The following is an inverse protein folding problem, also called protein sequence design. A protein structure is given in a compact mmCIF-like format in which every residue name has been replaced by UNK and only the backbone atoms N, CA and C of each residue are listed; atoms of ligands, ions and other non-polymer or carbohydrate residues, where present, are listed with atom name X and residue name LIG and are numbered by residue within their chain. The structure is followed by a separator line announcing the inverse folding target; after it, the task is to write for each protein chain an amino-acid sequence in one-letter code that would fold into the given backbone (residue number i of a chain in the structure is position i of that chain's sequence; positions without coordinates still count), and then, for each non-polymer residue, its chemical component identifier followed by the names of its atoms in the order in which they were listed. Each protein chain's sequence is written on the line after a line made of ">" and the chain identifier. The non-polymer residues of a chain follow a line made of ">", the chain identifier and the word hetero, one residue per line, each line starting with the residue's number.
data_IF_590898899554
#
_entry.id   IF_590898899554
#
_cell.length_a   1.000
_cell.length_b   1.000
_cell.length_c   1.000
_cell.angle_alpha   90.00
_cell.angle_beta   90.00
_cell.angle_gamma   90.00
#
_symmetry.space_group_name_H-M   'P 1'
#
loop_
_entity.id
_entity.type
_entity.pdbx_description
1 polymer ?
#
# COMPACT_ATOMS: atom_id res chain seq x y z
N UNK A 1 -63.82 -16.80 11.45
CA UNK A 1 -62.49 -15.55 11.68
C UNK A 1 -61.77 -15.80 12.93
N UNK A 2 -60.43 -15.75 12.53
CA UNK A 2 -59.48 -15.71 13.40
C UNK A 2 -58.31 -15.21 12.92
N UNK A 3 -57.62 -14.01 12.56
CA UNK A 3 -57.03 -12.84 11.84
C UNK A 3 -55.96 -13.30 13.22
N UNK A 4 -54.39 -13.98 12.52
CA UNK A 4 -53.41 -14.01 13.18
C UNK A 4 -52.71 -13.21 12.85
N UNK A 5 -52.24 -12.40 13.65
CA UNK A 5 -51.49 -10.91 13.58
C UNK A 5 -50.07 -11.23 13.89
N UNK A 6 -49.31 -11.12 13.07
CA UNK A 6 -47.97 -11.70 12.77
C UNK A 6 -47.11 -9.95 13.51
N UNK A 7 -46.99 -9.89 14.32
CA UNK A 7 -46.00 -8.95 15.02
C UNK A 7 -45.13 -8.45 14.33
N UNK A 8 -44.68 -7.30 14.15
CA UNK A 8 -43.46 -6.59 13.64
C UNK A 8 -42.23 -6.85 14.53
N UNK A 9 -41.35 -7.35 13.08
CA UNK A 9 -39.35 -7.71 13.97
C UNK A 9 -39.24 -6.59 14.73
N UNK A 10 -39.17 -6.54 16.15
CA UNK A 10 -38.35 -5.94 17.41
C UNK A 10 -36.57 -5.61 16.53
N UNK A 11 -36.74 -4.31 16.34
CA UNK A 11 -35.33 -3.76 17.15
C UNK A 11 -34.05 -4.39 15.97
N UNK A 12 -33.12 -3.85 15.13
CA UNK A 12 -32.26 -3.83 14.87
C UNK A 12 -31.01 -3.36 16.18
N UNK A 13 -30.70 -3.85 16.97
CA UNK A 13 -30.12 -3.57 17.70
C UNK A 13 -28.89 -3.33 17.02
N UNK A 14 -28.41 -2.20 16.67
CA UNK A 14 -26.88 -2.03 16.11
C UNK A 14 -25.72 -2.24 17.38
N UNK A 15 -25.14 -3.58 16.96
CA UNK A 15 -23.97 -3.79 18.00
C UNK A 15 -22.94 -2.11 18.31
N UNK A 16 -23.17 -2.09 19.43
CA UNK A 16 -22.54 -1.12 19.96
C UNK A 16 -20.75 -1.73 20.23
N UNK A 17 -20.60 -3.48 20.51
CA UNK A 17 -19.40 -3.49 21.08
C UNK A 17 -18.85 -4.05 19.62
N UNK A 18 -19.32 -3.47 18.26
CA UNK A 18 -18.75 -3.70 16.92
C UNK A 18 -17.84 -2.88 16.96
N UNK A 19 -18.38 -1.17 17.08
CA UNK A 19 -18.04 -0.05 17.18
C UNK A 19 -16.99 0.11 17.96
N UNK A 20 -16.70 -0.08 19.33
CA UNK A 20 -16.06 0.43 19.79
C UNK A 20 -14.53 -0.76 19.69
N UNK A 21 -14.36 -1.89 19.18
CA UNK A 21 -13.66 -2.35 18.82
C UNK A 21 -12.98 -1.81 17.48
N UNK A 22 -13.65 -1.67 16.50
CA UNK A 22 -13.19 -0.98 15.48
C UNK A 22 -12.57 0.33 15.60
N UNK A 23 -13.05 1.40 16.27
CA UNK A 23 -12.75 2.52 17.17
C UNK A 23 -11.29 2.45 17.45
N UNK A 24 -10.98 1.85 18.97
CA UNK A 24 -10.08 0.97 19.04
C UNK A 24 -8.62 0.22 18.24
N UNK A 25 -8.91 -0.41 17.47
CA UNK A 25 -8.40 -1.09 16.48
C UNK A 25 -7.66 0.45 15.46
N UNK A 26 -8.16 1.23 15.04
CA UNK A 26 -8.01 2.28 14.03
C UNK A 26 -6.96 3.26 15.01
N UNK A 27 -7.54 3.58 16.74
CA UNK A 27 -6.37 4.38 17.04
C UNK A 27 -5.47 3.79 17.81
N UNK A 28 -5.40 2.50 17.46
CA UNK A 28 -3.79 1.68 17.71
C UNK A 28 -3.20 1.60 16.40
N UNK A 29 -4.05 1.80 15.49
CA UNK A 29 -3.19 1.58 14.21
C UNK A 29 -2.44 2.96 13.76
N UNK A 30 -3.24 3.94 14.44
CA UNK A 30 -2.91 5.94 14.21
C UNK A 30 -1.42 5.94 15.66
N UNK A 31 -1.91 4.81 16.26
CA UNK A 31 -0.55 5.23 17.64
C UNK A 31 0.42 4.46 16.93
N UNK A 32 0.58 3.11 16.31
CA UNK A 32 1.52 2.88 15.77
C UNK A 32 2.03 3.72 14.72
N UNK A 33 1.50 3.97 13.57
CA UNK A 33 1.81 4.74 12.86
C UNK A 33 2.78 6.18 12.81
N UNK A 34 2.37 6.93 14.28
CA UNK A 34 2.90 7.74 14.55
C UNK A 34 4.19 7.39 14.94
N UNK A 35 4.15 6.83 15.43
CA UNK A 35 5.90 6.11 16.35
C UNK A 35 6.27 5.44 15.38
N UNK A 36 5.94 4.82 14.35
CA UNK A 36 6.56 4.68 13.77
C UNK A 36 7.64 5.97 12.68
N UNK A 37 6.58 6.71 12.37
CA UNK A 37 7.39 8.21 12.10
C UNK A 37 8.28 8.86 12.60
N UNK A 38 7.59 8.68 13.78
CA UNK A 38 8.88 9.57 14.96
C UNK A 38 10.30 8.63 15.38
N UNK A 39 10.40 7.17 14.87
CA UNK A 39 11.10 6.01 14.88
C UNK A 39 11.56 6.56 13.82
N UNK A 40 11.12 6.61 12.55
CA UNK A 40 11.73 6.82 11.20
C UNK A 40 12.67 8.55 11.25
N UNK A 41 12.02 8.74 11.75
CA UNK A 41 13.01 10.45 11.78
C UNK A 41 14.51 10.41 12.72
N UNK A 42 14.18 9.44 14.26
CA UNK A 42 15.13 9.35 15.29
C UNK A 42 16.07 8.27 14.73
N UNK A 43 15.75 7.30 14.20
CA UNK A 43 16.69 6.30 13.66
C UNK A 43 17.41 6.64 12.06
N UNK A 44 18.62 6.60 12.78
CA UNK A 44 19.19 6.09 11.23
C UNK A 44 21.11 6.25 11.56
N UNK A 45 21.83 6.49 10.05
CA UNK A 45 23.00 6.72 10.28
C UNK A 45 23.59 7.57 11.64
N UNK A 46 22.85 8.90 12.11
CA UNK A 46 23.12 9.31 13.49
C UNK A 46 22.42 9.16 14.24
N UNK A 47 22.16 9.57 15.66
CA UNK A 47 21.41 9.34 16.61
C UNK A 47 21.17 10.81 16.23
N UNK A 48 19.27 11.12 15.93
CA UNK A 48 19.57 12.61 15.75
C UNK A 48 18.15 12.93 16.94
N UNK A 49 18.42 13.60 17.90
CA UNK A 49 17.39 14.21 18.63
C UNK A 49 16.46 14.52 18.41
N UNK A 50 15.41 14.92 19.43
CA UNK A 50 14.10 15.53 18.89
C UNK A 50 14.50 17.29 18.39
N UNK A 51 15.36 17.83 19.68
CA UNK A 51 16.42 18.91 19.38
C UNK A 51 16.72 18.93 18.00
N UNK A 52 17.64 18.53 17.49
CA UNK A 52 18.33 18.17 16.15
C UNK A 52 17.25 18.46 15.06
N UNK A 53 15.96 18.14 15.37
CA UNK A 53 14.90 17.97 14.28
C UNK A 53 14.57 19.38 13.76
N UNK A 54 14.39 20.01 15.41
CA UNK A 54 13.73 21.34 15.73
C UNK A 54 14.53 22.38 15.10
N UNK A 55 15.91 22.40 15.24
CA UNK A 55 16.95 23.43 15.03
C UNK A 55 17.16 23.43 13.44
N UNK A 56 16.75 22.02 13.14
CA UNK A 56 16.83 22.12 11.13
C UNK A 56 15.66 22.92 10.96
N UNK A 57 14.53 22.76 11.23
CA UNK A 57 13.40 23.56 10.95
C UNK A 57 13.34 24.97 11.01
N UNK A 58 14.27 25.03 12.08
CA UNK A 58 14.65 26.37 12.79
C UNK A 58 15.46 27.29 11.69
N UNK A 59 16.36 26.38 10.71
CA UNK A 59 17.51 26.65 9.91
C UNK A 59 19.02 27.10 11.23
N UNK A 60 19.07 26.39 11.98
CA UNK A 60 19.94 26.57 13.23
C UNK A 60 21.22 25.71 13.33
N UNK A 61 20.48 24.40 12.70
CA UNK A 61 21.40 23.18 12.72
C UNK A 61 22.53 23.29 11.73
N UNK A 62 23.74 22.55 12.09
CA UNK A 62 24.80 22.10 11.54
C UNK A 62 24.37 21.70 10.04
N UNK A 63 25.12 22.02 8.93
CA UNK A 63 24.73 21.73 7.97
C UNK A 63 24.98 20.01 7.40
N UNK A 64 25.82 19.36 8.62
CA UNK A 64 25.84 18.18 8.20
C UNK A 64 24.31 17.28 8.83
N UNK A 65 23.94 17.74 9.66
CA UNK A 65 22.66 17.35 10.15
C UNK A 65 21.30 17.53 9.50
N UNK A 66 21.15 19.34 8.71
CA UNK A 66 20.56 19.25 8.09
C UNK A 66 20.45 18.16 7.11
N UNK A 67 21.37 18.19 6.44
CA UNK A 67 21.48 16.89 4.79
C UNK A 67 21.06 15.23 5.28
N UNK A 68 21.28 15.15 6.41
CA UNK A 68 21.04 13.78 6.62
C UNK A 68 19.01 13.81 6.85
N UNK A 69 18.42 14.93 7.69
CA UNK A 69 17.26 15.14 8.12
C UNK A 69 16.49 15.34 6.58
N UNK A 70 17.07 16.13 5.33
CA UNK A 70 16.57 16.31 4.49
C UNK A 70 16.91 15.23 3.46
N UNK A 71 17.30 14.34 3.52
CA UNK A 71 16.91 12.62 3.26
C UNK A 71 16.29 12.18 3.52
N UNK A 72 15.93 11.96 5.26
CA UNK A 72 15.14 10.85 5.82
C UNK A 72 13.52 11.42 5.60
N UNK A 73 13.33 12.72 5.33
CA UNK A 73 11.75 13.21 5.31
C UNK A 73 11.40 12.60 3.56
N UNK A 74 11.78 12.82 2.74
CA UNK A 74 11.22 12.14 1.07
C UNK A 74 10.99 10.94 1.33
N UNK A 75 11.79 9.90 2.26
CA UNK A 75 11.76 8.33 2.32
C UNK A 75 10.91 7.78 3.42
N UNK A 76 10.39 8.90 4.56
CA UNK A 76 9.40 9.05 5.40
C UNK A 76 7.81 8.86 4.23
N UNK A 77 8.10 10.16 3.43
CA UNK A 77 6.89 10.43 2.93
C UNK A 77 6.69 9.65 2.01
N UNK A 78 7.48 8.25 1.17
CA UNK A 78 7.49 7.74 0.24
C UNK A 78 6.47 6.30 0.73
N UNK A 79 7.61 5.66 2.15
CA UNK A 79 6.89 4.71 2.69
C UNK A 79 5.54 5.21 2.89
N UNK A 80 4.15 5.93 3.59
CA UNK A 80 3.51 6.23 3.89
C UNK A 80 2.51 6.36 2.65
N UNK A 81 3.41 6.96 1.59
CA UNK A 81 2.55 6.78 0.35
C UNK A 81 2.43 5.64 -0.24
N UNK A 82 3.37 5.19 -0.18
CA UNK A 82 3.28 3.88 -0.57
C UNK A 82 2.48 2.84 0.03
N UNK A 83 2.41 2.83 1.49
CA UNK A 83 1.93 2.30 2.44
C UNK A 83 0.30 2.67 2.32
N UNK A 84 -0.30 3.52 1.97
CA UNK A 84 -1.39 4.15 1.64
C UNK A 84 -1.78 2.96 0.54
N UNK A 85 -1.36 3.59 -0.66
CA UNK A 85 -1.41 2.62 -1.87
C UNK A 85 -1.67 1.07 -1.84
N UNK A 86 -1.02 0.95 -1.06
CA UNK A 86 -1.17 -0.69 -0.73
C UNK A 86 -2.38 -1.30 -0.39
N UNK A 87 -2.32 -0.52 1.10
CA UNK A 87 -3.58 -0.90 1.64
C UNK A 87 -5.03 -0.21 0.94
N UNK A 88 -5.40 0.49 0.14
CA UNK A 88 -6.43 0.73 -0.86
C UNK A 88 -6.28 -0.38 -1.82
N UNK A 89 -5.04 -0.81 -2.46
CA UNK A 89 -5.11 -1.53 -3.29
C UNK A 89 -5.39 -3.15 -3.14
N UNK A 90 -5.17 -3.78 -1.30
CA UNK A 90 -5.89 -4.68 -0.66
C UNK A 90 -7.13 -4.32 -0.76
N UNK A 91 -7.65 -3.55 0.24
CA UNK A 91 -9.05 -3.59 0.46
C UNK A 91 -10.15 -3.47 -0.73
N UNK A 92 -9.73 -2.71 -1.80
CA UNK A 92 -10.06 -3.06 -3.02
C UNK A 92 -10.27 -4.15 -3.62
N UNK A 93 -9.09 -5.29 -3.71
CA UNK A 93 -8.72 -6.40 -4.31
C UNK A 93 -10.01 -7.61 -3.35
N UNK A 94 -9.54 -7.22 -2.09
CA UNK A 94 -10.85 -8.24 -1.15
C UNK A 94 -12.13 -8.00 -1.55
N UNK A 95 -12.28 -7.01 -1.47
CA UNK A 95 -14.03 -6.77 -1.41
C UNK A 95 -14.29 -7.01 -2.59
N UNK A 96 -13.33 -6.99 -3.99
CA UNK A 96 -13.84 -7.62 -5.49
C UNK A 96 -13.67 -9.02 -5.04
N UNK A 97 -12.68 -9.45 -4.86
CA UNK A 97 -12.54 -11.07 -4.66
C UNK A 97 -13.36 -11.91 -3.13
N UNK A 98 -14.44 -10.95 -2.51
CA UNK A 98 -14.40 -11.65 -1.64
C UNK A 98 -13.90 -12.93 -0.56
N UNK A 99 -12.59 -12.55 -0.72
CA UNK A 99 -11.46 -13.32 -0.04
C UNK A 99 -10.60 -12.22 0.61
N UNK A 100 -10.51 -12.27 1.90
CA UNK A 100 -9.66 -11.57 2.80
C UNK A 100 -8.39 -11.96 2.66
N UNK A 101 -7.74 -12.91 1.48
CA UNK A 101 -6.58 -13.69 1.84
C UNK A 101 -6.59 -13.26 0.45
N UNK A 102 -7.03 -12.28 -0.48
CA UNK A 102 -6.65 -11.83 -1.47
C UNK A 102 -5.64 -10.16 -1.52
N UNK A 103 -4.69 -10.49 -2.17
CA UNK A 103 -3.16 -9.82 -2.11
C UNK A 103 -3.39 -9.09 -3.82
N UNK A 104 -3.02 -7.86 -3.91
CA UNK A 104 -2.52 -7.28 -4.92
C UNK A 104 -1.43 -7.67 -6.03
N UNK A 105 -0.71 -8.01 -5.31
CA UNK A 105 0.68 -8.41 -5.96
C UNK A 105 0.75 -9.83 -6.46
N UNK A 106 -0.01 -10.08 -6.50
CA UNK A 106 -0.44 -11.62 -6.94
C UNK A 106 -0.94 -11.46 -8.55
N UNK A 107 -1.06 -10.39 -9.27
CA UNK A 107 -1.29 -9.54 -10.30
C UNK A 107 -0.09 -9.80 -11.22
N UNK A 108 1.25 -10.27 -11.41
CA UNK A 108 2.12 -10.65 -11.65
C UNK A 108 2.86 -8.58 -12.31
N UNK A 109 2.29 -7.90 -11.22
CA UNK A 109 2.88 -6.21 -11.80
C UNK A 109 4.11 -6.03 -11.06
N UNK A 110 4.31 -6.85 -9.71
CA UNK A 110 5.82 -6.62 -9.30
C UNK A 110 6.83 -7.41 -10.39
N UNK A 111 6.75 -8.24 -10.63
CA UNK A 111 7.26 -9.26 -11.77
C UNK A 111 7.37 -8.42 -12.86
N UNK A 112 6.59 -7.92 -13.59
CA UNK A 112 6.71 -6.79 -14.69
C UNK A 112 7.47 -6.14 -14.56
N UNK A 113 7.23 -4.87 -13.19
CA UNK A 113 8.13 -3.91 -13.29
C UNK A 113 9.66 -4.60 -13.24
N UNK A 114 9.92 -5.87 -12.42
CA UNK A 114 11.49 -6.36 -12.41
C UNK A 114 11.98 -6.13 -13.42
N UNK A 115 10.92 -6.81 -14.37
CA UNK A 115 11.84 -7.73 -15.91
C UNK A 115 12.34 -6.46 -16.33
N UNK A 116 11.89 -5.41 -16.47
CA UNK A 116 11.39 -4.05 -16.95
C UNK A 116 12.66 -3.40 -16.71
N UNK A 117 13.08 -3.18 -15.47
CA UNK A 117 14.08 -2.48 -14.96
C UNK A 117 15.43 -3.39 -15.10
N UNK A 118 15.18 -4.83 -15.11
CA UNK A 118 16.66 -5.60 -15.90
C UNK A 118 16.64 -5.48 -17.02
N UNK A 119 15.81 -5.69 -18.30
CA UNK A 119 16.00 -4.93 -19.47
C UNK A 119 16.34 -4.33 -19.51
N UNK A 120 16.10 -2.90 -19.33
CA UNK A 120 16.73 -1.55 -19.14
C UNK A 120 18.19 -1.52 -18.61
N UNK A 121 18.36 -2.40 -17.79
CA UNK A 121 19.70 -2.01 -17.35
C UNK A 121 20.99 -2.72 -17.79
N UNK A 122 20.52 -4.06 -18.22
CA UNK A 122 21.18 -4.91 -19.26
C UNK A 122 21.06 -4.28 -20.96
N UNK A 123 20.47 -4.28 -21.17
CA UNK A 123 20.36 -3.43 -22.89
C UNK A 123 20.55 -1.96 -23.06
N UNK A 124 19.75 -0.96 -21.85
CA UNK A 124 19.87 0.41 -22.43
C UNK A 124 21.28 0.85 -21.30
N UNK A 125 21.97 0.66 -20.53
CA UNK A 125 23.02 1.13 -19.14
C UNK A 125 22.12 1.77 -18.74
N UNK A 126 20.58 1.96 -18.29
CA UNK A 126 20.04 2.79 -17.28
C UNK A 126 19.70 2.28 -15.99
N UNK A 127 20.68 2.88 -15.46
CA UNK A 127 21.47 2.36 -13.56
C UNK A 127 21.21 3.30 -12.90
N UNK A 128 20.45 4.69 -13.45
CA UNK A 128 20.35 5.68 -12.02
C UNK A 128 18.73 5.65 -11.50
N UNK A 129 18.66 5.98 -10.32
CA UNK A 129 17.32 5.79 -9.40
C UNK A 129 16.03 6.29 -10.40
N UNK A 130 16.28 7.71 -11.33
CA UNK A 130 15.18 8.10 -12.01
C UNK A 130 14.81 7.17 -12.81
N UNK A 131 15.83 6.68 -13.41
CA UNK A 131 15.66 5.77 -15.03
C UNK A 131 15.14 4.35 -14.07
N UNK A 132 15.37 3.50 -13.41
CA UNK A 132 14.51 2.74 -12.79
C UNK A 132 13.16 3.18 -12.46
N UNK A 133 13.09 3.97 -11.69
CA UNK A 133 11.47 4.51 -11.87
C UNK A 133 10.91 4.44 -12.90
N UNK A 134 11.27 5.32 -13.89
CA UNK A 134 10.63 5.02 -15.08
C UNK A 134 10.48 3.60 -16.03
N UNK A 135 11.66 3.24 -16.02
CA UNK A 135 11.40 2.05 -16.74
C UNK A 135 10.80 0.81 -15.73
N UNK A 136 10.29 0.87 -14.54
CA UNK A 136 9.61 -0.27 -13.49
C UNK A 136 7.30 0.30 -14.27
N UNK A 137 7.44 1.63 -14.62
CA UNK A 137 6.14 2.09 -14.79
C UNK A 137 5.44 1.26 -16.56
N UNK A 138 6.69 1.31 -16.75
CA UNK A 138 5.76 0.23 -18.44
C UNK A 138 5.68 -1.05 -18.20
N UNK A 139 6.87 -1.64 -17.91
CA UNK A 139 6.81 -3.22 -17.48
C UNK A 139 5.49 -3.36 -16.07
N UNK A 140 5.11 -2.97 -15.48
CA UNK A 140 4.18 -3.21 -14.21
C UNK A 140 2.71 -2.47 -15.17
N UNK A 141 2.75 -1.76 -16.05
CA UNK A 141 1.89 -1.43 -16.55
C UNK A 141 1.12 -2.76 -17.85
N UNK A 142 2.25 -3.38 -18.87
CA UNK A 142 2.45 -4.13 -19.57
C UNK A 142 1.74 -5.34 -18.64
N UNK A 143 2.63 -5.73 -17.52
CA UNK A 143 2.11 -6.79 -16.82
C UNK A 143 0.65 -7.06 -16.33
N UNK A 144 0.17 -5.82 -15.87
CA UNK A 144 -1.23 -5.79 -15.46
C UNK A 144 -2.10 -6.00 -16.53
N UNK A 145 -2.00 -5.26 -17.33
CA UNK A 145 -2.46 -5.57 -18.89
C UNK A 145 -2.82 -6.74 -19.46
N UNK A 146 -1.82 -7.55 -19.50
CA UNK A 146 -1.53 -8.98 -20.35
C UNK A 146 -2.53 -10.29 -18.91
N UNK A 147 -2.32 -9.87 -17.76
CA UNK A 147 -3.09 -10.66 -17.04
C UNK A 147 -4.34 -10.24 -17.13
N UNK A 148 -4.70 -8.65 -17.03
CA UNK A 148 -5.99 -8.47 -17.16
C UNK A 148 -6.75 -9.15 -18.61
N UNK A 149 -6.16 -8.77 -20.07
CA UNK A 149 -6.73 -9.77 -21.01
C UNK A 149 -6.75 -11.37 -20.76
N UNK A 150 -5.76 -11.53 -20.55
CA UNK A 150 -5.47 -13.29 -20.16
C UNK A 150 -6.78 -13.77 -19.43
N UNK A 151 -7.02 -13.44 -18.25
CA UNK A 151 -7.82 -13.29 -17.39
C UNK A 151 -9.17 -12.97 -17.95
N UNK A 152 -9.43 -12.19 -18.93
CA UNK A 152 -10.63 -11.34 -19.30
C UNK A 152 -11.45 -12.33 -20.78
N UNK A 153 -9.96 -13.26 -21.12
CA UNK A 153 -10.35 -14.12 -21.98
C UNK A 153 -11.14 -15.34 -21.86
N UNK A 154 -12.71 -15.55 -22.54
CA UNK A 154 -13.68 -16.60 -22.23
C UNK A 154 -14.90 -15.67 -21.44
N UNK A 155 -15.99 -16.86 -21.80
CA UNK A 155 -17.35 -16.51 -21.55
C UNK A 155 -16.89 -16.45 -19.83
N UNK A 156 -16.60 -15.27 -19.18
CA UNK A 156 -16.93 -15.25 -17.50
C UNK A 156 -15.66 -14.77 -16.83
N UNK A 157 -15.62 -13.31 -16.85
CA UNK A 157 -14.05 -13.26 -15.67
C UNK A 157 -14.48 -13.97 -14.45
N UNK A 158 -13.74 -14.77 -14.18
CA UNK A 158 -13.47 -15.13 -12.89
C UNK A 158 -11.94 -14.42 -11.96
N UNK A 159 -12.01 -14.35 -10.62
CA UNK A 159 -11.11 -13.63 -10.09
C UNK A 159 -10.25 -14.84 -10.23
N UNK A 160 -10.53 -15.80 -10.10
CA UNK A 160 -9.68 -17.29 -9.84
C UNK A 160 -8.87 -17.33 -11.36
N UNK A 161 -9.34 -17.25 -12.58
CA UNK A 161 -8.36 -17.02 -13.80
C UNK A 161 -7.34 -15.82 -13.71
N UNK A 162 -7.88 -15.03 -12.96
CA UNK A 162 -7.18 -13.94 -12.72
C UNK A 162 -5.55 -13.73 -12.37
N UNK A 163 -5.87 -14.44 -11.15
CA UNK A 163 -4.96 -14.61 -9.55
C UNK A 163 -3.99 -15.99 -10.65
N UNK A 164 -4.18 -16.82 -11.05
CA UNK A 164 -3.83 -17.96 -11.99
C UNK A 164 -2.69 -17.20 -12.94
N UNK A 165 -3.88 -16.14 -14.16
CA UNK A 165 -2.89 -15.39 -14.86
C UNK A 165 -1.91 -14.91 -14.30
N UNK A 166 -1.86 -14.33 -13.43
CA UNK A 166 -0.95 -13.41 -12.55
C UNK A 166 0.46 -14.67 -12.09
N UNK A 167 0.16 -15.28 -11.66
CA UNK A 167 0.96 -16.31 -11.09
C UNK A 167 2.22 -16.98 -11.74
N UNK A 168 1.07 -17.06 -13.14
CA UNK A 168 2.40 -17.87 -14.58
C UNK A 168 3.34 -16.61 -15.09
N UNK A 169 2.94 -15.52 -14.52
CA UNK A 169 3.39 -14.32 -15.39
C UNK A 169 4.53 -14.13 -14.64
#
# INVERSE_FOLDING_TARGET
>A
MATTTVAPPSGAGTSRTGAARSAFLLLLGLAALALALCASVMFGSRSTSFGDVLDVLRGTADPNITTIIESRYPRTVLGVLAGVCLAVAGTLMQGVSRNPLAEPGLLGINAGASASIVAATAWLGASGATDTMWWALPGALIAGVLVHVIGSAGTGTSVVRLVLAGAVL
#
